data_IF_364673073532
#
_entry.id   IF_364673073532
#
_cell.length_a   1.000
_cell.length_b   1.000
_cell.length_c   1.000
_cell.angle_alpha   90.00
_cell.angle_beta   90.00
_cell.angle_gamma   90.00
#
_symmetry.space_group_name_H-M   'P 1'
#
loop_
_entity.id
_entity.type
_entity.pdbx_description
1 polymer ?
#
# COMPACT_ATOMS: atom_id res chain seq x y z
N UNK A 1 -11.44 50.71 -16.96
CA UNK A 1 -10.06 49.78 -16.53
C UNK A 1 -10.62 48.20 -16.32
N UNK A 2 -10.15 47.35 -16.80
CA UNK A 2 -10.66 46.08 -16.25
C UNK A 2 -9.51 45.72 -16.05
N UNK A 3 -10.06 44.90 -14.29
CA UNK A 3 -9.08 44.01 -13.70
C UNK A 3 -8.64 43.12 -13.86
N UNK A 4 -7.35 43.31 -14.00
CA UNK A 4 -6.03 41.78 -14.32
C UNK A 4 -6.65 40.59 -13.50
N UNK A 5 -7.17 40.11 -13.91
CA UNK A 5 -7.18 38.24 -13.10
C UNK A 5 -5.74 38.18 -13.77
N UNK A 6 -5.03 37.47 -12.20
CA UNK A 6 -3.80 37.42 -12.08
C UNK A 6 -3.75 35.78 -13.01
N UNK A 7 -3.49 36.04 -13.84
CA UNK A 7 -3.29 34.50 -14.71
C UNK A 7 -2.66 33.58 -13.71
N UNK A 8 -2.88 32.12 -13.42
CA UNK A 8 -2.36 31.04 -12.45
C UNK A 8 -0.73 30.74 -13.24
N UNK A 9 0.18 31.13 -12.70
CA UNK A 9 1.80 30.60 -13.16
C UNK A 9 1.37 28.86 -13.88
N UNK A 10 1.74 29.07 -15.31
CA UNK A 10 1.89 27.94 -16.46
C UNK A 10 2.63 26.89 -15.21
N UNK A 11 2.11 25.89 -15.12
CA UNK A 11 3.40 25.20 -14.10
C UNK A 11 4.62 24.52 -15.00
N UNK A 12 5.74 24.58 -14.70
CA UNK A 12 6.84 24.41 -15.01
C UNK A 12 7.08 22.81 -14.91
N UNK A 13 7.99 22.30 -15.88
CA UNK A 13 7.44 20.76 -16.04
C UNK A 13 7.63 20.58 -14.94
N UNK A 14 6.78 19.24 -14.28
CA UNK A 14 6.60 18.21 -13.30
C UNK A 14 8.54 18.26 -12.46
N UNK A 15 9.27 18.02 -13.58
CA UNK A 15 10.99 17.74 -13.70
C UNK A 15 11.45 18.89 -12.85
N UNK A 16 10.98 20.46 -13.46
CA UNK A 16 11.63 21.24 -12.76
C UNK A 16 11.24 21.60 -10.91
N UNK A 17 10.03 21.93 -10.87
CA UNK A 17 10.00 21.97 -9.59
C UNK A 17 10.84 21.11 -8.20
N UNK A 18 10.76 19.50 -9.34
CA UNK A 18 11.99 18.36 -8.59
C UNK A 18 13.33 18.56 -8.36
N UNK A 19 13.69 19.97 -8.86
CA UNK A 19 14.89 20.08 -8.93
C UNK A 19 15.52 20.65 -7.98
N UNK A 20 14.26 21.22 -7.17
CA UNK A 20 15.11 21.83 -5.67
C UNK A 20 14.09 21.18 -4.51
N UNK A 21 13.04 20.42 -4.85
CA UNK A 21 12.33 19.28 -4.15
C UNK A 21 12.37 18.27 -4.11
N UNK A 22 12.33 17.87 -2.61
CA UNK A 22 12.22 16.23 -2.45
C UNK A 22 10.66 15.77 -2.62
N UNK A 23 10.50 15.08 -3.58
CA UNK A 23 9.30 14.35 -4.16
C UNK A 23 8.97 13.05 -2.72
N UNK A 24 8.10 13.08 -2.37
CA UNK A 24 7.77 12.18 -1.19
C UNK A 24 6.92 11.44 -1.79
N UNK A 25 6.99 9.66 -2.42
CA UNK A 25 5.85 9.18 -2.03
C UNK A 25 5.29 8.46 -0.77
N UNK A 26 3.23 8.28 -1.10
CA UNK A 26 3.30 8.14 0.12
C UNK A 26 2.23 7.12 -0.24
N UNK A 27 2.46 6.15 0.76
CA UNK A 27 2.07 4.65 0.43
C UNK A 27 0.45 4.70 1.52
N UNK A 28 -0.21 3.84 1.50
CA UNK A 28 -1.41 4.17 2.56
C UNK A 28 -2.15 2.31 2.15
N UNK A 29 -2.47 1.77 2.94
CA UNK A 29 -3.23 0.84 3.56
C UNK A 29 -4.12 0.86 4.39
N UNK A 30 -5.49 0.35 4.15
CA UNK A 30 -6.42 0.23 4.94
C UNK A 30 -7.24 -1.00 4.44
N UNK A 31 -7.27 -1.79 5.79
CA UNK A 31 -7.13 -3.74 5.66
C UNK A 31 -8.86 -3.88 6.50
N UNK A 32 -9.57 -4.26 6.04
CA UNK A 32 -10.61 -4.74 6.58
C UNK A 32 -10.75 -6.20 6.49
N UNK A 33 -10.86 -6.57 7.58
CA UNK A 33 -10.86 -8.20 7.65
C UNK A 33 -11.89 -8.87 8.46
N UNK A 34 -12.31 -10.29 8.03
CA UNK A 34 -13.48 -10.81 8.67
C UNK A 34 -13.05 -12.09 9.00
N UNK A 35 -12.89 -12.38 9.70
CA UNK A 35 -12.40 -13.61 10.96
C UNK A 35 -14.14 -14.60 10.36
N UNK A 36 -13.71 -15.82 10.07
CA UNK A 36 -14.89 -16.68 9.74
C UNK A 36 -15.16 -17.43 11.21
N UNK A 37 -16.17 -17.67 11.66
CA UNK A 37 -16.19 -18.62 12.98
C UNK A 37 -15.47 -19.68 12.99
N UNK A 38 -14.70 -20.56 13.67
CA UNK A 38 -13.79 -21.36 13.78
C UNK A 38 -14.86 -22.85 13.80
N UNK A 39 -15.81 -22.68 14.55
CA UNK A 39 -17.22 -23.70 14.83
C UNK A 39 -18.47 -22.74 14.77
N UNK A 40 -19.58 -23.77 14.64
CA UNK A 40 -20.82 -22.75 14.31
C UNK A 40 -21.00 -22.02 15.68
N UNK A 41 -21.16 -22.83 16.65
CA UNK A 41 -21.98 -22.61 18.19
C UNK A 41 -20.27 -21.45 18.64
N UNK A 42 -20.08 -20.69 18.31
CA UNK A 42 -19.12 -19.80 18.65
C UNK A 42 -19.65 -18.66 19.73
N UNK A 43 -19.88 -18.56 20.29
CA UNK A 43 -20.53 -17.21 21.36
C UNK A 43 -19.49 -15.55 20.97
N UNK A 44 -20.54 -14.77 20.84
CA UNK A 44 -20.35 -13.68 20.55
C UNK A 44 -19.11 -12.78 21.28
N UNK A 45 -18.40 -12.92 22.65
CA UNK A 45 -17.76 -13.07 23.52
C UNK A 45 -16.19 -13.54 22.69
N UNK A 46 -16.16 -14.78 22.64
CA UNK A 46 -15.32 -15.77 21.64
C UNK A 46 -14.99 -15.34 20.56
N UNK A 47 -16.06 -14.63 19.86
CA UNK A 47 -15.42 -14.42 18.51
C UNK A 47 -15.12 -12.99 18.50
N UNK A 48 -15.31 -12.37 19.68
CA UNK A 48 -14.33 -10.94 19.58
C UNK A 48 -12.97 -11.25 19.99
N UNK A 49 -12.29 -12.41 20.69
CA UNK A 49 -11.24 -12.14 21.08
C UNK A 49 -10.36 -13.47 19.48
N UNK A 50 -11.51 -14.19 18.99
CA UNK A 50 -10.78 -14.57 17.87
C UNK A 50 -10.60 -13.40 17.14
N UNK A 51 -11.39 -12.42 16.66
CA UNK A 51 -11.17 -11.05 15.71
C UNK A 51 -9.68 -10.18 16.14
N UNK A 52 -9.73 -10.36 17.52
CA UNK A 52 -8.56 -9.46 18.43
C UNK A 52 -7.27 -10.54 17.81
N UNK A 53 -7.51 -11.84 18.19
CA UNK A 53 -6.11 -13.14 17.77
C UNK A 53 -5.75 -12.67 16.43
N UNK A 54 -6.90 -12.61 15.34
CA UNK A 54 -6.60 -12.40 14.16
C UNK A 54 -6.03 -11.02 13.33
N UNK A 55 -6.64 -10.33 14.26
CA UNK A 55 -5.57 -9.14 14.09
C UNK A 55 -4.02 -8.60 14.48
N UNK A 56 -3.58 -8.87 15.27
CA UNK A 56 -2.65 -9.72 16.19
C UNK A 56 -1.36 -10.31 14.72
N UNK A 57 -1.98 -11.25 14.06
CA UNK A 57 -1.18 -12.18 13.21
C UNK A 57 -1.15 -11.41 11.78
N UNK A 58 -2.34 -10.48 11.69
CA UNK A 58 -2.16 -9.32 10.24
C UNK A 58 -1.51 -8.63 10.79
N UNK A 59 -1.15 -7.94 11.69
CA UNK A 59 0.32 -7.30 12.24
C UNK A 59 1.38 -7.44 11.87
N UNK A 60 1.61 -9.16 11.87
CA UNK A 60 2.46 -9.62 12.07
C UNK A 60 3.32 -9.70 10.50
N UNK A 61 2.13 -9.54 9.24
CA UNK A 61 2.42 -9.68 8.12
C UNK A 61 2.99 -7.99 7.29
N UNK A 62 4.18 -7.39 8.01
CA UNK A 62 4.62 -5.74 8.15
C UNK A 62 5.12 -5.56 6.68
N UNK A 63 5.56 -6.58 5.39
CA UNK A 63 6.12 -5.90 4.47
C UNK A 63 5.12 -5.52 3.58
N UNK A 64 5.58 -4.46 2.80
CA UNK A 64 4.60 -3.43 1.91
C UNK A 64 3.88 -4.40 0.73
N UNK A 65 4.69 -5.41 0.30
CA UNK A 65 4.56 -6.43 -0.70
C UNK A 65 3.74 -7.52 -0.32
N UNK A 66 3.81 -7.61 0.72
CA UNK A 66 3.01 -8.91 1.44
C UNK A 66 1.49 -9.19 0.53
N UNK A 67 0.70 -8.44 0.69
CA UNK A 67 -0.50 -9.02 0.21
C UNK A 67 -0.69 -8.78 -1.30
N UNK A 68 0.62 -8.40 -2.09
CA UNK A 68 0.15 -8.32 -3.66
C UNK A 68 1.02 -9.66 -4.06
N UNK A 69 1.83 -10.47 -3.07
CA UNK A 69 2.89 -11.54 -3.87
C UNK A 69 2.60 -13.00 -3.74
N UNK A 70 0.65 -13.30 -4.42
CA UNK A 70 0.14 -14.38 -4.45
C UNK A 70 0.36 -15.05 -5.62
N UNK A 71 1.08 -14.73 -6.57
CA UNK A 71 1.43 -15.56 -8.23
C UNK A 71 2.91 -15.12 -8.75
N UNK A 72 3.75 -16.82 -8.64
CA UNK A 72 4.89 -15.73 -9.48
C UNK A 72 4.50 -16.00 -11.27
N UNK A 73 3.28 -15.17 -11.58
CA UNK A 73 3.11 -15.35 -12.93
C UNK A 73 3.69 -14.07 -13.49
N UNK A 74 4.34 -14.22 -14.04
CA UNK A 74 5.46 -12.70 -15.22
C UNK A 74 4.22 -12.36 -15.85
N UNK A 75 3.92 -11.00 -15.52
CA UNK A 75 3.67 -10.00 -16.18
C UNK A 75 1.96 -9.37 -15.80
N UNK A 76 1.78 -9.68 -14.25
CA UNK A 76 0.73 -9.78 -13.73
C UNK A 76 0.46 -8.07 -13.57
N UNK A 77 -0.61 -7.10 -13.19
CA UNK A 77 -0.54 -5.61 -12.63
C UNK A 77 0.23 -5.62 -11.37
N UNK A 78 -0.12 -6.83 -10.95
CA UNK A 78 0.73 -6.68 -9.31
C UNK A 78 2.27 -6.38 -9.35
N UNK A 79 3.21 -7.38 -10.36
CA UNK A 79 4.16 -7.30 -10.39
C UNK A 79 4.87 -5.89 -11.16
N UNK A 80 3.96 -5.43 -12.41
CA UNK A 80 4.00 -4.03 -12.56
C UNK A 80 4.15 -2.83 -11.42
N UNK A 81 3.11 -3.20 -10.93
CA UNK A 81 2.60 -2.23 -9.33
C UNK A 81 4.15 -2.44 -8.33
N UNK A 82 4.61 -3.51 -8.77
CA UNK A 82 5.87 -3.32 -7.39
C UNK A 82 6.85 -2.82 -8.34
N UNK A 83 7.73 -3.26 -9.15
CA UNK A 83 8.13 -2.40 -10.40
C UNK A 83 8.05 -0.76 -10.29
N UNK A 84 6.91 -0.37 -10.40
CA UNK A 84 6.83 1.19 -10.48
C UNK A 84 7.08 1.74 -9.23
N UNK A 85 6.24 1.22 -8.15
CA UNK A 85 7.01 1.73 -6.63
C UNK A 85 8.55 1.81 -5.89
N UNK A 86 9.07 0.05 -6.54
CA UNK A 86 10.22 -0.05 -6.78
C UNK A 86 11.29 0.71 -7.05
N UNK A 87 10.71 0.96 -8.59
CA UNK A 87 11.93 2.17 -9.30
C UNK A 87 11.32 3.34 -8.49
N UNK A 88 10.17 4.30 -8.39
CA UNK A 88 9.84 5.20 -7.61
C UNK A 88 10.74 5.60 -5.91
N UNK A 89 11.27 4.22 -5.15
CA UNK A 89 11.75 4.78 -4.07
C UNK A 89 11.67 3.64 -3.03
N UNK A 90 10.70 2.70 -2.95
CA UNK A 90 10.68 1.27 -2.36
C UNK A 90 11.93 0.69 -2.45
N UNK A 91 12.28 -0.31 -1.39
CA UNK A 91 12.73 -1.82 -2.31
C UNK A 91 11.47 -2.56 -1.63
N UNK A 92 11.83 -4.26 -2.22
CA UNK A 92 11.29 -5.11 -2.23
C UNK A 92 11.04 -5.65 -0.69
N UNK A 93 11.91 -5.75 0.34
CA UNK A 93 11.58 -5.96 1.37
C UNK A 93 11.40 -4.85 2.43
N UNK A 94 11.27 -3.57 1.94
CA UNK A 94 10.26 -2.28 2.53
C UNK A 94 9.41 -3.09 3.71
N UNK A 95 9.19 -2.38 5.28
CA UNK A 95 7.88 -2.69 6.41
C UNK A 95 7.38 -1.59 5.88
N UNK A 96 5.95 -1.71 6.44
CA UNK A 96 5.13 -0.67 6.65
C UNK A 96 5.80 0.55 7.78
N UNK A 97 5.73 1.56 7.62
CA UNK A 97 6.82 2.72 8.88
C UNK A 97 5.62 2.87 9.63
N UNK A 98 4.58 2.74 9.49
CA UNK A 98 3.11 2.82 10.29
C UNK A 98 2.38 1.40 9.94
N UNK A 99 2.12 0.49 11.12
CA UNK A 99 1.21 -0.70 10.62
C UNK A 99 0.42 -0.94 12.17
N UNK A 100 -0.77 -0.57 12.28
CA UNK A 100 -1.68 -0.82 13.65
C UNK A 100 -2.87 -1.19 13.37
N UNK A 101 -3.38 -1.96 14.36
CA UNK A 101 -5.00 -2.10 14.22
C UNK A 101 -5.94 -1.09 15.06
N UNK A 102 -7.00 -0.69 14.60
CA UNK A 102 -7.78 0.36 15.10
C UNK A 102 -8.82 -0.07 16.25
N UNK A 103 -8.69 0.08 17.57
CA UNK A 103 -9.54 -0.03 18.84
C UNK A 103 -11.09 -0.33 18.58
N UNK A 104 -11.20 -1.41 18.60
CA UNK A 104 -12.71 -1.85 18.34
C UNK A 104 -13.04 -1.89 17.17
N UNK A 105 -12.18 -2.37 15.73
CA UNK A 105 -12.85 -2.67 14.95
C UNK A 105 -11.90 -3.79 13.89
N UNK A 106 -12.60 -4.60 13.03
CA UNK A 106 -11.54 -5.74 12.70
C UNK A 106 -10.91 -4.71 11.14
N UNK A 107 -10.01 -3.75 11.94
CA UNK A 107 -9.37 -2.83 10.66
C UNK A 107 -7.92 -2.60 11.04
N UNK A 108 -7.18 -2.95 10.16
CA UNK A 108 -5.04 -2.47 10.37
C UNK A 108 -5.35 -1.40 8.97
N UNK A 109 -4.78 -0.18 9.67
CA UNK A 109 -3.88 0.97 9.07
C UNK A 109 -2.80 0.93 8.62
N UNK A 110 -2.25 1.25 7.90
CA UNK A 110 -0.69 1.40 7.19
C UNK A 110 -0.22 2.48 6.40
N UNK A 111 1.18 2.95 6.94
CA UNK A 111 1.73 3.82 6.13
C UNK A 111 2.94 3.73 5.98
N UNK A 112 3.77 4.45 4.36
CA UNK A 112 4.99 3.86 4.68
C UNK A 112 5.21 5.39 3.51
N UNK A 113 5.95 5.67 3.78
CA UNK A 113 7.05 6.84 2.58
C UNK A 113 8.33 6.75 2.09
N UNK A 114 8.20 7.11 0.68
CA UNK A 114 9.80 6.78 0.37
C UNK A 114 10.29 8.22 -0.49
N UNK A 115 11.46 8.73 -0.46
CA UNK A 115 12.13 9.89 -1.05
C UNK A 115 11.88 9.10 -2.91
N UNK A 116 11.06 10.12 -3.37
CA UNK A 116 11.33 9.62 -5.01
C UNK A 116 12.51 10.16 -5.03
N UNK A 117 13.44 8.84 -5.90
CA UNK A 117 14.61 8.66 -6.57
C UNK A 117 14.47 9.16 -8.09
N UNK A 118 14.90 10.65 -8.19
CA UNK A 118 14.73 11.33 -9.34
C UNK A 118 16.17 11.34 -10.31
N UNK A 119 17.42 10.43 -9.85
CA UNK A 119 18.44 10.94 -9.81
C UNK A 119 19.05 9.26 -10.58
N UNK A 120 18.39 8.97 -11.75
CA UNK A 120 18.83 7.96 -12.53
C UNK A 120 19.94 8.76 -13.56
N UNK A 121 20.43 8.93 -12.99
CA UNK A 121 22.43 9.41 -13.66
C UNK A 121 22.28 8.50 -15.09
N UNK A 122 22.09 9.32 -16.21
CA UNK A 122 21.70 9.24 -17.13
C UNK A 122 22.63 8.12 -18.45
N UNK A 123 23.66 7.32 -17.31
CA UNK A 123 25.11 6.65 -17.80
C UNK A 123 24.70 5.00 -17.55
N UNK A 124 23.72 4.49 -16.74
CA UNK A 124 23.61 3.44 -17.00
C UNK A 124 22.23 2.44 -16.96
N UNK A 125 22.08 2.48 -18.04
CA UNK A 125 20.85 0.68 -18.34
C UNK A 125 19.62 0.91 -17.05
N UNK A 126 18.77 1.88 -18.03
CA UNK A 126 17.19 1.16 -18.89
C UNK A 126 16.33 1.78 -18.90
N UNK A 127 16.23 2.89 -19.84
CA UNK A 127 15.04 3.82 -19.90
C UNK A 127 13.83 3.62 -19.62
N UNK A 128 13.07 2.60 -19.37
CA UNK A 128 12.01 2.16 -18.65
C UNK A 128 11.64 2.10 -17.32
N UNK A 129 12.54 2.28 -16.22
CA UNK A 129 12.86 2.88 -14.94
C UNK A 129 12.71 4.29 -14.63
N UNK A 130 13.30 5.24 -15.67
CA UNK A 130 12.72 6.74 -15.40
C UNK A 130 11.62 7.18 -16.11
N UNK A 131 11.04 6.37 -17.40
CA UNK A 131 10.03 6.22 -17.65
C UNK A 131 8.81 6.03 -16.55
N UNK A 132 8.99 5.15 -15.22
CA UNK A 132 7.92 4.13 -14.13
C UNK A 132 7.84 5.28 -13.43
N UNK A 133 9.22 6.16 -13.29
CA UNK A 133 9.22 7.00 -11.90
C UNK A 133 8.71 8.72 -12.45
N UNK A 134 8.82 8.59 -13.42
CA UNK A 134 7.72 9.61 -14.32
C UNK A 134 6.28 9.54 -14.29
N UNK A 135 5.79 8.27 -14.33
CA UNK A 135 4.28 8.43 -14.21
C UNK A 135 3.79 8.28 -12.93
N UNK A 136 4.72 7.93 -11.72
CA UNK A 136 4.16 8.11 -10.64
C UNK A 136 3.80 9.55 -10.30
N UNK A 137 4.72 10.77 -10.85
CA UNK A 137 4.48 12.35 -10.87
C UNK A 137 2.96 12.53 -11.12
N UNK A 138 2.33 11.39 -12.18
CA UNK A 138 0.85 11.84 -12.45
C UNK A 138 -0.19 11.73 -11.00
N UNK A 139 0.22 11.36 -9.93
CA UNK A 139 -0.55 11.14 -9.02
C UNK A 139 -0.68 12.15 -7.83
N UNK A 140 0.62 13.01 -8.12
CA UNK A 140 0.84 14.75 -7.36
C UNK A 140 -0.89 15.00 -7.67
N UNK A 141 -1.27 14.93 -7.83
CA UNK A 141 -2.97 15.85 -8.32
C UNK A 141 -4.11 14.74 -8.37
N UNK A 142 -3.81 13.20 -7.93
CA UNK A 142 -5.00 13.06 -8.02
C UNK A 142 -4.49 11.30 -7.32
N UNK A 143 -4.97 11.12 -6.18
CA UNK A 143 -4.50 9.42 -5.99
C UNK A 143 -4.62 8.62 -6.32
N UNK A 144 -3.68 7.57 -6.74
CA UNK A 144 -4.23 6.31 -7.09
C UNK A 144 -4.92 5.22 -6.22
N UNK A 145 -6.39 4.69 -6.32
CA UNK A 145 -6.15 4.19 -5.58
C UNK A 145 -6.83 2.14 -6.15
N UNK A 146 -6.99 1.86 -5.44
CA UNK A 146 -7.00 -0.01 -5.67
C UNK A 146 -7.58 -0.59 -4.74
N UNK A 147 -8.82 -1.01 -4.74
CA UNK A 147 -9.29 -1.76 -4.05
C UNK A 147 -9.16 -3.45 -4.42
N UNK A 148 -8.80 -4.52 -2.99
CA UNK A 148 -9.29 -5.68 -3.81
C UNK A 148 -9.70 -6.84 -2.60
N UNK A 149 -10.34 -8.13 -2.61
CA UNK A 149 -10.02 -8.74 -1.52
C UNK A 149 -9.70 -10.26 -1.76
N UNK A 150 -9.16 -10.67 -0.70
CA UNK A 150 -8.78 -11.77 -0.56
C UNK A 150 -8.94 -12.57 0.12
N UNK A 151 -8.94 -14.09 -0.20
CA UNK A 151 -8.94 -15.02 1.26
C UNK A 151 -7.83 -15.50 1.82
N UNK A 152 -7.43 -15.38 3.32
CA UNK A 152 -6.21 -16.28 3.41
C UNK A 152 -6.60 -17.21 5.12
N UNK A 153 -5.38 -17.98 5.00
CA UNK A 153 -5.56 -18.99 5.83
C UNK A 153 -4.52 -18.13 7.12
N UNK A 154 -4.79 -18.20 8.55
CA UNK A 154 -4.11 -17.42 9.58
C UNK A 154 -3.07 -18.77 10.36
N UNK A 155 -2.28 -19.29 10.10
CA UNK A 155 -2.16 -20.76 11.42
C UNK A 155 -1.54 -19.88 12.80
N UNK A 156 -1.61 -20.68 13.78
CA UNK A 156 -1.14 -20.01 15.63
C UNK A 156 -1.95 -18.82 15.42
N UNK A 157 -3.32 -19.31 16.08
CA UNK A 157 -4.49 -17.77 16.25
C UNK A 157 -5.00 -18.34 17.44
N UNK A 158 -4.33 -17.81 18.45
CA UNK A 158 -4.41 -17.66 19.76
C UNK A 158 -6.16 -17.75 20.10
N UNK A 159 -6.34 -19.11 20.61
CA UNK A 159 -8.01 -19.39 20.83
C UNK A 159 -8.40 -20.06 19.53
N UNK A 160 -8.11 -20.55 18.44
CA UNK A 160 -8.10 -21.33 17.60
C UNK A 160 -7.55 -22.70 17.49
N UNK A 161 -8.25 -23.74 17.26
CA UNK A 161 -7.51 -24.35 16.85
C UNK A 161 -7.52 -25.08 15.37
N UNK A 162 -6.24 -25.03 15.03
CA UNK A 162 -5.96 -25.27 13.54
C UNK A 162 -6.13 -24.25 12.81
N UNK A 163 -6.33 -23.80 11.59
CA UNK A 163 -6.03 -22.61 10.66
C UNK A 163 -7.58 -21.83 10.82
N UNK A 164 -6.77 -20.35 11.03
CA UNK A 164 -8.61 -19.45 10.80
C UNK A 164 -8.18 -19.15 9.45
N UNK A 165 -9.82 -19.33 8.59
CA UNK A 165 -10.17 -18.86 7.80
C UNK A 165 -10.46 -17.10 7.70
N UNK A 166 -10.00 -16.53 7.22
CA UNK A 166 -10.09 -14.65 6.89
C UNK A 166 -10.13 -14.57 5.68
N UNK A 167 -11.56 -13.31 5.46
CA UNK A 167 -11.13 -12.71 4.35
C UNK A 167 -10.62 -11.07 4.89
N UNK A 168 -10.37 -10.84 3.54
CA UNK A 168 -9.79 -9.26 3.86
C UNK A 168 -9.99 -8.66 2.84
N UNK A 169 -10.30 -7.64 2.88
CA UNK A 169 -10.60 -6.47 1.67
C UNK A 169 -9.83 -5.64 1.94
N UNK A 170 -8.49 -5.27 1.35
CA UNK A 170 -7.51 -4.14 1.13
C UNK A 170 -7.51 -2.88 0.12
N UNK A 171 -7.55 -1.55 0.68
CA UNK A 171 -7.18 -0.93 -0.45
C UNK A 171 -6.22 -0.04 0.04
N UNK A 172 -4.97 0.42 -1.07
CA UNK A 172 -4.54 1.25 -1.21
C UNK A 172 -4.49 2.49 -1.93
N UNK A 173 -3.79 3.03 -1.35
CA UNK A 173 -3.65 4.52 -1.47
C UNK A 173 -2.81 5.41 -1.97
N UNK A 174 -2.24 5.46 -2.91
CA UNK A 174 -0.63 5.89 -3.52
C UNK A 174 -0.53 7.59 -3.67
N UNK A 175 0.07 8.13 -3.22
CA UNK A 175 -0.16 9.56 -3.21
C UNK A 175 1.46 10.45 -2.96
N UNK A 176 1.57 11.93 -3.32
CA UNK A 176 2.83 12.29 -3.96
C UNK A 176 2.91 13.35 -3.40
#
# INVERSE_FOLDING_TARGET
MPDSEAADPVPGSARDMLQDRAGIIVLREDLDFYAIPPRPEIEHPEMIEVKRAAGKALLQQDGIFSGLRKSDEAGTTEQHLIEMLTAGGFNVDDRWGHRAGEPNKAVVCSLALARLRTDVKANDLNSNAVGMAQKLLLFWRKPARRCWWEGVELENVEGVEGKLKVWIRRVWTLEM
#
